data_IF_723792557333
#
_entry.id   IF_723792557333
#
_cell.length_a   1.000
_cell.length_b   1.000
_cell.length_c   1.000
_cell.angle_alpha   90.00
_cell.angle_beta   90.00
_cell.angle_gamma   90.00
#
_symmetry.space_group_name_H-M   'P 1'
#
loop_
_entity.id
_entity.type
_entity.pdbx_description
1 polymer ?
#
# COMPACT_ATOMS: atom_id res chain seq x y z
N UNK A 1 6.70 -1.16 29.84
CA UNK A 1 8.15 -1.84 29.60
C UNK A 1 8.01 -2.60 28.28
N UNK A 2 7.62 -3.77 28.56
CA UNK A 2 7.46 -5.15 28.11
C UNK A 2 6.83 -4.95 27.30
N UNK A 3 5.36 -4.70 26.59
CA UNK A 3 4.30 -4.75 26.20
C UNK A 3 5.12 -3.35 24.63
N UNK A 4 5.54 -2.30 25.26
CA UNK A 4 5.46 -1.27 24.53
C UNK A 4 6.80 -1.73 23.74
N UNK A 5 7.96 -2.44 24.34
CA UNK A 5 8.78 -3.06 23.29
C UNK A 5 8.49 -4.34 22.40
N UNK A 6 7.04 -5.01 22.44
CA UNK A 6 6.72 -5.59 21.84
C UNK A 6 6.23 -5.46 20.64
N UNK A 7 4.92 -3.97 21.06
CA UNK A 7 4.22 -3.39 20.24
C UNK A 7 5.13 -2.55 18.84
N UNK A 8 6.91 -1.72 19.25
CA UNK A 8 7.66 -1.66 18.39
C UNK A 8 8.33 -2.42 17.87
N UNK A 9 8.61 -3.88 18.01
CA UNK A 9 9.28 -4.45 17.48
C UNK A 9 8.12 -5.60 16.00
N UNK A 10 6.18 -5.41 16.44
CA UNK A 10 5.55 -5.59 15.54
C UNK A 10 5.47 -4.96 14.45
N UNK A 11 5.74 -3.53 14.86
CA UNK A 11 5.54 -2.41 14.00
C UNK A 11 6.22 -2.48 13.05
N UNK A 12 7.87 -2.50 13.49
CA UNK A 12 8.33 -2.97 12.58
C UNK A 12 8.55 -3.65 11.78
N UNK A 13 8.59 -5.27 11.80
CA UNK A 13 7.93 -6.38 11.38
C UNK A 13 6.84 -6.08 10.33
N UNK A 14 5.75 -5.66 10.57
CA UNK A 14 4.49 -5.04 9.80
C UNK A 14 5.31 -4.23 8.78
N UNK A 15 6.28 -3.47 9.02
CA UNK A 15 6.23 -2.33 7.78
C UNK A 15 7.13 -2.55 6.99
N UNK A 16 7.98 -3.68 7.72
CA UNK A 16 8.64 -4.38 6.68
C UNK A 16 8.41 -5.16 5.41
N UNK A 17 7.03 -6.16 5.95
CA UNK A 17 6.36 -6.43 5.12
C UNK A 17 5.52 -5.66 3.78
N UNK A 18 4.74 -4.71 4.34
CA UNK A 18 3.95 -3.88 3.64
C UNK A 18 5.25 -3.08 2.85
N UNK A 19 6.40 -2.48 3.51
CA UNK A 19 7.19 -1.99 2.60
C UNK A 19 7.51 -2.86 1.29
N UNK A 20 7.95 -4.03 1.21
CA UNK A 20 8.49 -5.19 0.37
C UNK A 20 7.42 -5.34 -0.72
N UNK A 21 5.91 -5.73 -0.50
CA UNK A 21 4.91 -5.76 -0.85
C UNK A 21 5.15 -4.18 -1.48
N UNK A 22 4.58 -2.97 -1.06
CA UNK A 22 4.59 -2.01 -1.56
C UNK A 22 5.62 -1.61 -3.16
N UNK A 23 6.89 -2.24 -2.63
CA UNK A 23 8.14 -1.72 -3.47
C UNK A 23 7.98 -3.10 -4.87
N UNK A 24 7.03 -3.85 -4.28
CA UNK A 24 7.39 -5.02 -5.34
C UNK A 24 5.93 -4.35 -6.33
N UNK A 25 4.75 -4.57 -5.64
CA UNK A 25 3.68 -3.59 -6.67
C UNK A 25 4.05 -2.45 -7.06
N UNK A 26 4.91 -1.30 -6.71
CA UNK A 26 5.24 -0.42 -7.30
C UNK A 26 6.40 -0.42 -8.39
N UNK A 27 7.12 -1.37 -8.32
CA UNK A 27 7.95 -1.77 -9.55
C UNK A 27 7.21 -2.56 -10.57
N UNK A 28 6.15 -3.27 -10.62
CA UNK A 28 5.76 -3.76 -11.29
C UNK A 28 4.43 -2.87 -12.27
N UNK A 29 4.47 -1.99 -11.87
CA UNK A 29 3.56 -0.66 -12.13
C UNK A 29 4.26 0.24 -13.20
N UNK A 30 5.49 0.36 -12.33
CA UNK A 30 6.28 1.04 -13.15
C UNK A 30 7.23 0.54 -14.22
N UNK A 31 6.91 -0.47 -14.41
CA UNK A 31 7.62 -1.68 -15.94
C UNK A 31 6.42 -1.83 -16.29
N UNK A 32 4.89 -1.38 -16.52
CA UNK A 32 4.11 -1.22 -17.45
C UNK A 32 3.63 -2.57 -16.97
N UNK A 33 3.52 -3.17 -16.72
CA UNK A 33 2.78 -4.98 -16.23
C UNK A 33 1.32 -4.92 -16.22
N UNK A 34 0.68 -3.65 -15.71
CA UNK A 34 -1.05 -3.65 -15.48
C UNK A 34 -1.47 -2.83 -16.59
N UNK A 35 -0.73 -1.96 -17.54
CA UNK A 35 -1.35 -1.30 -18.12
C UNK A 35 -2.72 -1.69 -19.14
N UNK A 36 -3.03 -2.82 -19.35
CA UNK A 36 -4.51 -3.36 -19.32
C UNK A 36 -5.13 -3.85 -18.30
N UNK A 37 -4.35 -4.15 -17.30
CA UNK A 37 -5.73 -3.93 -16.51
C UNK A 37 -5.84 -3.13 -16.19
N UNK A 38 -5.45 -1.86 -15.84
CA UNK A 38 -5.53 -0.51 -15.57
C UNK A 38 -6.72 0.02 -16.66
N UNK A 39 -6.63 -0.52 -18.11
CA UNK A 39 -7.42 -0.20 -19.06
C UNK A 39 -8.61 -0.38 -19.19
N UNK A 40 -8.82 -1.64 -18.51
CA UNK A 40 -10.20 -2.48 -18.12
C UNK A 40 -10.76 -1.89 -17.37
N UNK A 41 -10.36 -1.48 -16.06
CA UNK A 41 -10.87 -0.54 -15.24
C UNK A 41 -11.19 0.88 -15.43
N UNK A 42 -11.21 1.12 -16.87
CA UNK A 42 -11.44 2.45 -17.53
C UNK A 42 -10.20 3.68 -17.26
N UNK A 43 -9.36 3.44 -16.92
CA UNK A 43 -7.92 3.86 -16.46
C UNK A 43 -7.25 4.69 -17.40
N UNK A 44 -6.06 5.47 -17.75
CA UNK A 44 -5.98 5.87 -19.07
C UNK A 44 -4.42 5.32 -18.80
N UNK A 45 -3.49 4.72 -19.76
CA UNK A 45 -1.97 4.03 -19.33
C UNK A 45 -1.51 4.95 -18.47
N UNK A 46 -1.12 6.25 -18.73
CA UNK A 46 -0.27 6.70 -17.43
C UNK A 46 -0.72 6.66 -15.99
N UNK A 47 -2.26 6.38 -15.38
CA UNK A 47 -2.63 6.17 -14.32
C UNK A 47 -1.71 5.33 -13.41
N UNK A 48 -1.32 4.02 -13.89
CA UNK A 48 -1.06 2.80 -13.51
C UNK A 48 0.67 3.25 -13.00
N UNK A 49 1.59 4.22 -13.56
CA UNK A 49 2.76 5.04 -13.70
C UNK A 49 2.91 5.67 -12.18
N UNK A 50 1.26 6.45 -12.17
CA UNK A 50 1.34 7.75 -10.90
C UNK A 50 1.42 6.36 -9.72
N UNK A 51 0.53 5.68 -9.80
CA UNK A 51 0.22 4.50 -9.03
C UNK A 51 1.70 4.03 -8.25
N UNK A 52 2.27 3.41 -9.04
CA UNK A 52 3.56 2.52 -9.10
C UNK A 52 4.67 3.44 -8.69
N UNK A 53 4.96 5.08 -8.60
CA UNK A 53 5.64 6.02 -8.15
C UNK A 53 5.04 6.16 -6.68
N UNK A 54 3.44 6.02 -6.22
CA UNK A 54 3.04 6.28 -4.92
C UNK A 54 3.53 5.11 -3.77
N UNK A 55 2.99 3.91 -4.65
CA UNK A 55 3.26 2.64 -4.10
C UNK A 55 4.68 2.13 -3.57
N UNK A 56 5.76 3.10 -4.77
CA UNK A 56 7.61 2.88 -3.99
C UNK A 56 8.00 3.37 -3.13
N UNK A 57 7.26 5.26 -3.59
CA UNK A 57 7.85 6.14 -2.68
C UNK A 57 6.77 5.45 -1.28
N UNK A 58 6.09 4.51 -1.37
CA UNK A 58 5.63 4.32 0.05
C UNK A 58 6.17 3.07 0.86
N UNK A 59 6.41 2.41 -0.05
CA UNK A 59 7.41 1.19 0.43
C UNK A 59 8.68 1.85 1.10
N UNK A 60 9.54 2.66 -0.04
CA UNK A 60 10.64 3.05 0.87
C UNK A 60 10.46 4.28 1.97
N UNK A 61 9.31 4.82 2.10
CA UNK A 61 9.13 5.67 3.39
C UNK A 61 8.64 4.59 4.53
N UNK A 62 8.16 3.62 4.24
CA UNK A 62 7.86 2.64 5.10
C UNK A 62 9.59 2.04 6.07
N UNK A 63 10.29 1.19 5.64
CA UNK A 63 11.43 1.32 5.80
C UNK A 63 12.04 2.28 6.95
N UNK A 64 12.11 4.19 6.62
CA UNK A 64 12.45 4.88 7.69
C UNK A 64 11.78 5.27 8.35
N UNK A 65 11.98 4.76 10.02
CA UNK A 65 11.43 5.12 11.07
C UNK A 65 10.14 6.57 10.90
N UNK A 66 11.60 7.64 10.61
CA UNK A 66 10.78 9.26 10.81
C UNK A 66 9.64 9.50 9.48
N UNK A 67 9.60 8.49 8.84
CA UNK A 67 8.85 8.64 7.74
C UNK A 67 7.63 7.72 7.34
N UNK A 68 7.18 6.70 8.07
CA UNK A 68 6.86 5.97 8.45
C UNK A 68 5.15 6.15 8.82
N UNK A 69 4.95 7.07 9.38
CA UNK A 69 3.41 7.32 9.55
C UNK A 69 3.06 8.01 8.35
N UNK A 70 3.50 8.85 7.45
CA UNK A 70 3.52 9.50 5.89
C UNK A 70 3.63 8.38 5.39
N UNK A 71 4.08 7.32 4.71
CA UNK A 71 4.27 6.24 4.13
C UNK A 71 3.34 5.26 4.17
N UNK A 72 2.55 5.06 5.55
CA UNK A 72 1.49 4.59 6.07
C UNK A 72 -0.04 4.78 5.26
N UNK A 73 0.08 6.37 5.46
CA UNK A 73 -0.92 7.37 5.17
C UNK A 73 -1.27 7.18 3.40
N UNK A 74 -0.14 7.14 2.89
CA UNK A 74 -0.28 7.18 1.48
C UNK A 74 -0.54 5.61 0.76
N UNK A 75 -0.31 4.68 1.65
CA UNK A 75 -0.82 3.11 1.62
C UNK A 75 -2.64 3.46 1.90
N UNK A 76 -3.24 4.06 2.47
CA UNK A 76 -4.23 3.84 3.02
C UNK A 76 -5.09 4.74 2.26
N UNK A 77 -4.81 5.72 1.69
CA UNK A 77 -5.30 6.40 0.22
C UNK A 77 -5.09 5.25 -1.03
N UNK A 78 -3.82 4.82 -1.25
CA UNK A 78 -3.61 4.37 -2.27
C UNK A 78 -4.51 2.84 -2.27
N UNK A 79 -5.04 2.05 -1.00
CA UNK A 79 -5.98 1.03 -0.92
C UNK A 79 -7.71 1.73 -1.21
N UNK A 80 -7.42 2.70 -0.59
CA UNK A 80 -9.19 3.48 -0.70
C UNK A 80 -9.26 3.34 -2.01
N UNK A 81 -8.68 3.80 -2.67
CA UNK A 81 -8.24 3.69 -4.52
C UNK A 81 -8.56 2.32 -5.02
N UNK A 82 -7.94 1.68 -4.61
CA UNK A 82 -8.25 -0.21 -5.30
C UNK A 82 -9.08 -0.85 -4.60
N UNK A 83 -10.22 -0.41 -3.72
CA UNK A 83 -11.33 -1.02 -3.11
C UNK A 83 -12.17 -0.28 -4.06
N UNK A 84 -12.05 0.80 -4.41
CA UNK A 84 -13.03 1.50 -5.05
C UNK A 84 -13.21 1.19 -6.47
N UNK A 85 -12.31 1.08 -7.04
CA UNK A 85 -11.67 0.32 -8.46
C UNK A 85 -12.40 -1.27 -9.19
N UNK A 86 -12.11 -1.81 -7.99
CA UNK A 86 -12.10 -3.20 -7.48
C UNK A 86 -14.01 -3.55 -7.39
N UNK A 87 -14.55 -2.57 -6.26
CA UNK A 87 -15.63 -2.51 -6.75
C UNK A 87 -16.95 -2.19 -7.58
N UNK A 88 -16.26 -1.03 -8.45
CA UNK A 88 -16.59 -0.97 -9.67
C UNK A 88 -16.66 -1.58 -10.64
N UNK A 89 -15.28 -2.66 -10.68
CA UNK A 89 -15.25 -3.69 -11.68
C UNK A 89 -15.99 -4.65 -11.29
N UNK A 90 -16.42 -4.98 -10.42
CA UNK A 90 -17.54 -6.03 -9.92
C UNK A 90 -16.74 -7.09 -9.51
N UNK A 91 -15.47 -7.33 -9.15
CA UNK A 91 -14.17 -8.11 -8.43
C UNK A 91 -14.08 -7.98 -6.69
N UNK A 92 -15.57 -8.38 -6.33
CA UNK A 92 -15.57 -8.09 -4.56
C UNK A 92 -14.54 -9.25 -4.18
N UNK A 93 -14.63 -10.87 -4.67
CA UNK A 93 -13.65 -11.53 -4.01
C UNK A 93 -11.81 -10.77 -3.82
N UNK A 94 -11.66 -9.98 -4.53
CA UNK A 94 -10.86 -9.61 -4.68
C UNK A 94 -10.47 -8.09 -3.60
N UNK A 95 -10.93 -7.38 -3.51
CA UNK A 95 -11.30 -6.46 -2.15
C UNK A 95 -10.60 -6.85 -0.83
N UNK A 96 -10.88 -8.20 -0.46
CA UNK A 96 -9.93 -8.36 0.63
C UNK A 96 -8.48 -8.30 0.74
N UNK A 97 -7.53 -8.61 -0.04
CA UNK A 97 -6.31 -7.70 -0.36
C UNK A 97 -6.09 -6.71 0.62
N UNK A 98 -6.70 -5.48 -0.52
CA UNK A 98 -6.73 -3.97 -0.08
C UNK A 98 -7.25 -3.52 1.59
N UNK A 99 -8.44 -4.25 1.83
CA UNK A 99 -8.82 -3.99 3.01
C UNK A 99 -7.91 -4.42 4.29
N UNK A 100 -7.46 -5.69 4.16
CA UNK A 100 -6.37 -6.48 4.82
C UNK A 100 -5.02 -5.18 5.34
N UNK A 101 -4.80 -5.02 4.19
CA UNK A 101 -3.48 -3.99 3.62
C UNK A 101 -3.53 -2.76 4.59
N UNK A 102 -5.17 -2.21 3.93
CA UNK A 102 -5.17 -1.02 4.89
C UNK A 102 -5.64 -0.60 6.08
N UNK A 103 -5.68 -1.77 6.74
CA UNK A 103 -5.61 -1.99 8.06
C UNK A 103 -4.55 -2.11 8.88
N UNK A 104 -3.77 -3.02 8.21
CA UNK A 104 -2.17 -3.33 8.47
C UNK A 104 -1.28 -1.70 8.66
N UNK A 105 -1.77 -1.15 6.96
CA UNK A 105 -1.04 0.43 7.27
C UNK A 105 -1.47 1.20 8.44
N UNK A 106 -3.01 1.73 8.26
CA UNK A 106 -3.93 2.06 9.46
C UNK A 106 -2.77 1.77 11.07
N UNK A 107 -2.80 0.21 11.37
CA UNK A 107 -1.88 -0.13 12.55
C UNK A 107 -0.63 0.21 12.62
N UNK A 108 -0.14 0.43 11.77
CA UNK A 108 1.43 1.34 11.17
C UNK A 108 1.60 2.35 11.66
N UNK A 109 0.16 3.62 11.02
CA UNK A 109 0.41 4.60 11.34
C UNK A 109 -0.10 4.92 12.39
N UNK A 110 -0.86 4.27 12.65
CA UNK A 110 -1.64 4.62 14.88
C UNK A 110 -0.27 4.09 15.53
N UNK A 111 0.64 3.08 15.33
CA UNK A 111 1.87 2.81 16.45
C UNK A 111 3.03 3.78 15.59
N UNK A 112 3.04 4.50 14.89
CA UNK A 112 4.22 5.32 14.25
C UNK A 112 3.77 7.05 14.86
N UNK A 113 2.64 7.24 15.57
CA UNK A 113 2.72 8.39 15.81
C UNK A 113 3.28 8.82 17.29
#
# INVERSE_FOLDING_TARGET
MADEARTGKLTTVVSIVLALLFLFQGVTKLAGMMVEQFGAWGYPAWFQYLIGVAETAAGVGLLIRKTRFHAATAVIVVMLGAIFTLLRAGQMGQVVVPIVTLLLAAFVARSSR
#
